data_IF_426004564512
#
_entry.id   IF_426004564512
#
_cell.length_a   1.000
_cell.length_b   1.000
_cell.length_c   1.000
_cell.angle_alpha   90.00
_cell.angle_beta   90.00
_cell.angle_gamma   90.00
#
_symmetry.space_group_name_H-M   'P 1'
#
loop_
_entity.id
_entity.type
_entity.pdbx_description
1 polymer ?
#
# COMPACT_ATOMS: atom_id res chain seq x y z
N UNK A 1 -22.14 44.88 -18.33
CA UNK A 1 -22.50 43.84 -17.84
C UNK A 1 -22.08 42.35 -17.87
N UNK A 2 -21.35 42.25 -18.73
CA UNK A 2 -20.71 40.85 -18.58
C UNK A 2 -19.44 40.74 -17.82
N UNK A 3 -18.29 42.22 -17.69
CA UNK A 3 -17.48 42.03 -16.86
C UNK A 3 -17.19 42.08 -15.48
N UNK A 4 -18.53 42.24 -15.03
CA UNK A 4 -18.95 42.64 -13.84
C UNK A 4 -19.24 41.21 -12.93
N UNK A 5 -20.29 40.04 -14.23
CA UNK A 5 -20.07 38.38 -14.00
C UNK A 5 -18.76 37.77 -14.07
N UNK A 6 -17.82 38.47 -14.86
CA UNK A 6 -16.58 37.49 -14.37
C UNK A 6 -15.74 38.09 -13.40
N UNK A 7 -15.86 38.82 -12.79
CA UNK A 7 -15.31 39.17 -11.50
C UNK A 7 -15.91 38.87 -10.42
N UNK A 8 -17.28 38.57 -10.50
CA UNK A 8 -17.54 38.00 -9.08
C UNK A 8 -17.55 36.25 -9.59
N UNK A 9 -17.62 35.84 -10.63
CA UNK A 9 -16.70 34.35 -10.94
C UNK A 9 -15.42 34.11 -10.68
N UNK A 10 -14.47 35.21 -10.69
CA UNK A 10 -13.17 35.07 -10.37
C UNK A 10 -13.51 34.89 -8.43
N UNK A 11 -13.22 35.79 -8.16
CA UNK A 11 -13.74 36.03 -6.66
C UNK A 11 -14.27 34.69 -5.86
N UNK A 12 -15.33 34.10 -6.50
CA UNK A 12 -15.62 33.08 -6.18
C UNK A 12 -14.89 31.59 -6.56
N UNK A 13 -14.28 31.93 -7.63
CA UNK A 13 -13.23 30.76 -7.51
C UNK A 13 -11.85 31.08 -6.78
N UNK A 14 -11.34 32.15 -6.54
CA UNK A 14 -10.14 32.20 -5.83
C UNK A 14 -10.63 31.53 -4.16
N UNK A 15 -12.00 32.13 -3.60
CA UNK A 15 -12.24 31.48 -2.30
C UNK A 15 -12.40 30.40 -1.95
N UNK A 16 -13.02 29.62 -3.48
CA UNK A 16 -13.11 28.55 -3.80
C UNK A 16 -11.47 27.64 -3.28
N UNK A 17 -10.38 28.11 -3.95
CA UNK A 17 -9.22 27.40 -4.02
C UNK A 17 -8.46 27.76 -2.55
N UNK A 18 -8.34 28.91 -2.49
CA UNK A 18 -7.94 29.09 -0.79
C UNK A 18 -8.82 28.28 0.05
N UNK A 19 -9.86 28.00 0.65
CA UNK A 19 -10.44 27.32 1.33
C UNK A 19 -9.89 25.55 1.32
N UNK A 20 -10.25 25.51 -0.26
CA UNK A 20 -9.77 24.14 -0.55
C UNK A 20 -8.71 23.61 -0.20
N UNK A 21 -7.50 24.07 -0.14
CA UNK A 21 -6.33 24.60 0.01
C UNK A 21 -6.08 24.69 1.62
N UNK A 22 -6.85 25.32 2.04
CA UNK A 22 -6.76 25.74 3.83
C UNK A 22 -7.43 24.48 4.51
N UNK A 23 -8.82 23.30 3.94
CA UNK A 23 -8.69 22.21 3.80
C UNK A 23 -7.91 21.40 4.03
N UNK A 24 -7.27 21.37 2.87
CA UNK A 24 -6.34 20.29 2.70
C UNK A 24 -4.83 20.21 3.71
N UNK A 25 -4.29 21.50 4.00
CA UNK A 25 -3.54 21.84 4.92
C UNK A 25 -4.14 21.58 6.78
N UNK A 26 -5.39 21.01 6.26
CA UNK A 26 -5.80 21.54 8.14
C UNK A 26 -5.93 19.56 7.88
N UNK A 27 -6.29 19.20 7.19
CA UNK A 27 -6.53 17.63 6.77
C UNK A 27 -5.25 17.03 7.30
N UNK A 28 -4.29 17.31 6.67
CA UNK A 28 -2.66 17.56 6.41
C UNK A 28 -1.87 17.30 7.67
N UNK A 29 -2.80 18.60 8.54
CA UNK A 29 -1.86 18.75 9.96
C UNK A 29 -2.13 18.09 11.64
N UNK A 30 -3.83 17.34 10.69
CA UNK A 30 -4.83 16.39 11.74
C UNK A 30 -4.30 15.02 11.26
N UNK A 31 -3.69 14.85 10.31
CA UNK A 31 -3.08 13.49 9.77
C UNK A 31 -1.86 13.67 10.52
N UNK A 32 -1.09 14.59 10.73
CA UNK A 32 0.65 14.60 11.32
C UNK A 32 0.45 14.56 12.90
N UNK A 33 -0.69 15.32 13.24
CA UNK A 33 -0.35 15.31 15.17
C UNK A 33 -1.49 14.34 15.48
N UNK A 34 -1.80 13.16 15.11
CA UNK A 34 -2.70 11.66 15.29
C UNK A 34 -1.52 11.04 15.40
N UNK A 35 0.17 11.03 14.72
CA UNK A 35 0.89 10.08 15.01
C UNK A 35 1.91 10.25 16.13
N UNK A 36 1.45 11.77 16.72
CA UNK A 36 2.44 12.30 17.84
C UNK A 36 2.20 11.91 19.69
N UNK A 37 0.64 10.97 19.58
CA UNK A 37 0.21 10.98 20.64
C UNK A 37 -0.53 9.28 21.19
N UNK A 38 0.36 8.73 21.32
CA UNK A 38 0.37 7.76 21.75
C UNK A 38 1.15 6.48 22.12
N UNK A 39 1.66 7.23 23.36
CA UNK A 39 2.24 7.00 24.68
C UNK A 39 1.37 7.12 25.93
N UNK A 40 1.05 6.11 27.31
CA UNK A 40 0.26 5.87 28.03
C UNK A 40 -1.18 5.47 27.70
N UNK A 41 -1.16 4.31 28.47
CA UNK A 41 -1.93 3.84 29.47
C UNK A 41 -3.34 4.00 29.68
N UNK A 42 -4.30 2.89 29.84
CA UNK A 42 -5.27 2.94 30.80
C UNK A 42 -6.30 1.08 30.31
N UNK A 43 -6.36 0.18 31.06
CA UNK A 43 -6.88 -1.02 30.96
C UNK A 43 -8.38 -0.79 31.61
N UNK A 44 -9.62 -1.75 31.49
CA UNK A 44 -10.46 -2.14 30.80
C UNK A 44 -11.84 -1.79 30.84
N UNK A 45 -12.90 -1.95 29.76
CA UNK A 45 -13.97 -2.49 30.08
C UNK A 45 -14.90 -2.32 28.71
N UNK A 46 -15.31 -3.35 28.41
CA UNK A 46 -16.83 -3.89 27.78
C UNK A 46 -18.03 -3.06 27.52
N UNK A 47 -18.15 -2.89 25.83
CA UNK A 47 -19.51 -3.35 25.68
C UNK A 47 -19.78 -3.29 24.22
N UNK A 48 -20.38 -4.28 23.81
CA UNK A 48 -21.01 -5.57 22.75
C UNK A 48 -22.14 -4.36 21.29
N UNK A 49 -22.25 -4.02 20.59
CA UNK A 49 -22.70 -4.38 19.56
C UNK A 49 -22.07 -4.22 18.07
N UNK A 50 -22.44 -5.35 17.29
CA UNK A 50 -22.72 -5.34 15.44
C UNK A 50 -23.31 -4.65 14.60
N UNK A 51 -22.91 -4.10 13.64
CA UNK A 51 -22.92 -4.02 12.33
C UNK A 51 -21.70 -3.74 11.46
N UNK A 52 -21.60 -4.46 10.09
CA UNK A 52 -20.70 -4.09 8.91
C UNK A 52 -20.79 -3.22 8.29
N UNK A 53 -19.69 -2.15 8.12
CA UNK A 53 -20.43 -1.17 6.76
C UNK A 53 -18.95 -1.75 6.14
N UNK A 54 -18.95 -1.73 4.64
CA UNK A 54 -17.58 -2.63 3.87
C UNK A 54 -16.98 -1.14 2.87
N UNK A 55 -16.43 -0.03 3.17
CA UNK A 55 -15.74 0.83 2.59
C UNK A 55 -13.96 0.32 2.93
N UNK A 56 -13.19 0.69 1.68
CA UNK A 56 -12.04 0.42 1.54
C UNK A 56 -11.26 1.75 2.42
N UNK A 57 -10.78 1.15 4.02
CA UNK A 57 -9.79 2.45 4.40
C UNK A 57 -8.33 1.87 3.86
N UNK A 58 -7.66 2.92 3.40
CA UNK A 58 -6.17 2.99 2.91
C UNK A 58 -5.76 2.88 4.63
N UNK A 59 -4.94 1.86 4.50
CA UNK A 59 -4.16 1.11 5.31
C UNK A 59 -2.61 1.34 5.62
N UNK A 60 -2.28 2.19 6.47
CA UNK A 60 -0.65 2.74 6.60
C UNK A 60 0.38 1.62 6.44
N UNK A 61 1.24 1.92 6.04
CA UNK A 61 2.46 0.71 5.88
C UNK A 61 2.79 0.29 6.92
N UNK A 62 2.93 1.12 7.79
CA UNK A 62 3.20 0.61 9.39
C UNK A 62 2.33 0.01 10.39
N UNK A 63 0.99 0.53 9.84
CA UNK A 63 0.03 -0.35 10.57
C UNK A 63 -0.67 -1.82 9.68
N UNK A 64 -0.39 -1.50 8.82
CA UNK A 64 -0.07 -3.38 7.97
C UNK A 64 0.88 -3.72 8.53
N UNK A 65 2.08 -3.59 9.11
CA UNK A 65 3.65 -4.28 9.60
C UNK A 65 3.02 -4.43 10.94
N UNK A 66 2.59 -3.84 11.49
CA UNK A 66 2.23 -4.10 13.25
C UNK A 66 0.63 -5.29 13.28
N UNK A 67 -0.01 -5.27 12.58
CA UNK A 67 -1.28 -6.21 11.90
C UNK A 67 -0.51 -7.62 11.34
N UNK A 68 0.53 -7.97 10.72
CA UNK A 68 1.25 -8.87 10.19
C UNK A 68 1.69 -9.40 11.31
N UNK A 69 2.68 -8.52 12.19
CA UNK A 69 3.80 -9.16 13.00
C UNK A 69 2.64 -9.75 14.13
N UNK A 70 1.64 -9.13 14.37
CA UNK A 70 0.34 -9.75 15.47
C UNK A 70 0.04 -10.92 14.88
N UNK A 71 -0.30 -11.53 13.80
CA UNK A 71 -1.01 -12.24 13.10
C UNK A 71 0.00 -13.47 12.99
N UNK A 72 1.37 -12.99 12.64
CA UNK A 72 2.40 -13.85 12.56
C UNK A 72 2.55 -14.55 13.87
N UNK A 73 2.47 -14.43 14.99
CA UNK A 73 2.94 -14.26 16.15
C UNK A 73 1.66 -15.91 16.95
N UNK A 74 0.31 -15.84 16.09
CA UNK A 74 -0.53 -16.90 16.91
C UNK A 74 -0.83 -17.92 15.85
N UNK A 75 -0.17 -18.05 14.76
CA UNK A 75 -0.50 -18.92 13.59
C UNK A 75 1.05 -19.05 12.42
N UNK A 76 1.78 -20.11 12.64
CA UNK A 76 3.29 -20.01 12.34
C UNK A 76 3.21 -19.95 10.73
N UNK A 77 2.12 -20.76 9.96
CA UNK A 77 2.64 -21.56 8.77
C UNK A 77 1.63 -21.09 7.88
N UNK A 78 0.31 -20.89 7.73
CA UNK A 78 -0.42 -20.71 6.65
C UNK A 78 -0.59 -18.93 6.53
N UNK A 79 -0.73 -18.84 7.73
CA UNK A 79 -0.76 -17.52 7.53
C UNK A 79 0.49 -16.35 6.99
N UNK A 80 1.85 -16.89 7.60
CA UNK A 80 2.91 -16.68 6.64
C UNK A 80 3.31 -16.13 5.32
N UNK A 81 2.11 -17.40 3.93
CA UNK A 81 2.04 -17.07 2.90
C UNK A 81 1.18 -15.97 2.89
N UNK A 82 -0.14 -15.56 3.51
CA UNK A 82 -1.24 -14.33 3.20
C UNK A 82 -0.52 -12.80 3.16
N UNK A 83 0.29 -13.34 4.53
CA UNK A 83 1.07 -11.95 5.28
C UNK A 83 1.77 -11.61 4.04
N UNK A 84 2.86 -12.39 3.84
CA UNK A 84 3.56 -12.39 3.01
C UNK A 84 3.28 -11.30 1.65
N UNK A 85 2.46 -12.50 0.94
CA UNK A 85 2.17 -12.13 -0.93
C UNK A 85 0.72 -11.71 -0.91
N UNK A 86 -0.29 -12.00 0.11
CA UNK A 86 -1.45 -11.32 -0.33
C UNK A 86 -1.96 -10.20 -0.04
N UNK A 87 -1.05 -9.70 0.99
CA UNK A 87 -1.35 -7.99 1.76
C UNK A 87 -1.22 -6.95 0.41
N UNK A 88 -2.10 -6.15 0.13
CA UNK A 88 -2.20 -5.37 -0.73
C UNK A 88 -0.92 -4.71 -0.42
N UNK A 89 0.25 -4.18 -1.13
CA UNK A 89 1.59 -3.16 -1.37
C UNK A 89 1.20 -2.69 -2.55
N UNK A 90 1.16 -0.77 -1.78
CA UNK A 90 0.79 -0.19 -3.06
C UNK A 90 2.08 0.05 -4.32
N UNK A 91 2.43 -0.42 -5.55
CA UNK A 91 3.30 -0.54 -6.44
C UNK A 91 3.30 1.05 -6.85
N UNK A 92 3.96 1.79 -6.81
CA UNK A 92 5.09 2.87 -7.54
C UNK A 92 5.43 2.78 -8.57
N UNK A 93 5.55 3.77 -9.62
CA UNK A 93 6.66 3.54 -10.60
C UNK A 93 7.22 2.07 -11.42
N UNK A 94 5.87 1.44 -11.79
CA UNK A 94 5.79 0.17 -12.64
C UNK A 94 6.12 0.75 -14.05
N UNK A 95 6.79 -0.54 -14.41
CA UNK A 95 7.29 -0.80 -15.88
C UNK A 95 6.62 -2.01 -15.94
N UNK A 96 5.95 -2.05 -17.40
CA UNK A 96 5.57 -3.22 -17.79
C UNK A 96 6.31 -4.63 -18.47
N UNK A 97 6.07 -5.88 -18.08
CA UNK A 97 6.96 -6.76 -18.65
C UNK A 97 5.99 -8.23 -19.22
N UNK A 98 6.33 -8.51 -20.17
CA UNK A 98 5.58 -9.92 -20.19
C UNK A 98 5.97 -10.79 -19.67
N UNK A 99 4.71 -11.67 -18.99
CA UNK A 99 5.04 -12.98 -18.12
C UNK A 99 4.46 -13.73 -19.63
N UNK A 100 4.76 -15.22 -19.17
CA UNK A 100 4.13 -16.22 -19.79
C UNK A 100 2.64 -16.13 -19.53
N UNK A 101 1.49 -16.59 -20.34
CA UNK A 101 0.10 -16.82 -20.28
C UNK A 101 -0.77 -17.39 -19.61
N UNK A 102 -0.22 -18.83 -19.34
CA UNK A 102 -0.63 -19.50 -18.45
C UNK A 102 -0.18 -18.98 -17.10
N UNK A 103 0.94 -19.00 -16.80
CA UNK A 103 1.51 -18.49 -15.32
C UNK A 103 0.20 -17.57 -14.55
N UNK A 104 0.21 -16.38 -16.07
CA UNK A 104 -0.90 -15.23 -16.02
C UNK A 104 -2.36 -16.15 -15.31
N UNK A 105 -2.86 -16.88 -15.96
CA UNK A 105 -3.66 -17.37 -16.15
C UNK A 105 -4.21 -18.07 -14.86
N UNK A 106 -3.32 -18.97 -14.60
CA UNK A 106 -2.94 -19.66 -13.09
C UNK A 106 -3.06 -18.39 -11.88
N UNK A 107 -2.12 -17.16 -12.19
CA UNK A 107 -2.42 -16.60 -10.78
C UNK A 107 -3.81 -15.70 -10.83
N UNK A 108 -3.87 -15.23 -11.83
CA UNK A 108 -5.31 -14.69 -11.56
C UNK A 108 -6.36 -15.53 -11.63
N UNK A 109 -6.71 -16.87 -11.50
CA UNK A 109 -7.91 -17.60 -10.93
C UNK A 109 -7.28 -17.84 -9.79
N UNK A 110 -6.20 -18.48 -9.08
CA UNK A 110 -5.59 -18.21 -7.73
C UNK A 110 -6.11 -16.83 -7.06
N UNK A 111 -5.58 -15.66 -7.02
CA UNK A 111 -5.93 -14.35 -6.55
C UNK A 111 -7.57 -14.30 -6.93
N UNK A 112 -8.23 -14.44 -7.48
CA UNK A 112 -10.09 -14.43 -7.71
C UNK A 112 -10.38 -15.55 -6.76
N UNK A 113 -9.77 -16.13 -6.18
CA UNK A 113 -10.85 -17.29 -5.18
C UNK A 113 -9.76 -16.73 -3.85
N UNK A 114 -8.48 -16.48 -3.82
CA UNK A 114 -7.95 -16.58 -2.36
C UNK A 114 -7.97 -15.16 -1.67
N UNK A 115 -7.43 -14.09 -2.60
CA UNK A 115 -7.66 -12.77 -2.13
C UNK A 115 -8.23 -11.86 -3.16
N UNK A 116 -9.11 -11.60 -3.45
CA UNK A 116 -9.92 -11.28 -5.10
C UNK A 116 -9.19 -9.61 -4.43
N UNK A 117 -8.85 -9.21 -3.54
CA UNK A 117 -8.11 -7.85 -3.60
C UNK A 117 -6.90 -7.42 -3.56
N UNK A 118 -6.14 -8.25 -3.64
CA UNK A 118 -4.79 -8.42 -4.83
C UNK A 118 -4.53 -8.45 -5.66
N UNK A 119 -3.86 -7.48 -6.21
CA UNK A 119 -3.49 -6.60 -7.25
C UNK A 119 -2.17 -8.00 -8.20
N UNK A 120 -2.88 -8.19 -8.97
CA UNK A 120 -1.78 -9.03 -9.92
C UNK A 120 -0.13 -8.49 -10.09
N UNK A 121 -0.20 -7.32 -10.09
CA UNK A 121 0.76 -6.47 -10.10
C UNK A 121 1.89 -6.67 -8.24
N UNK A 122 1.13 -6.30 -7.72
CA UNK A 122 1.60 -6.03 -6.20
C UNK A 122 2.33 -8.15 -5.89
N UNK A 123 1.33 -9.09 -6.20
CA UNK A 123 1.51 -10.10 -5.92
C UNK A 123 3.14 -10.65 -6.71
N UNK A 124 3.22 -9.96 -8.25
CA UNK A 124 4.27 -10.78 -8.98
C UNK A 124 5.22 -9.50 -8.24
N UNK A 125 4.96 -8.51 -7.89
CA UNK A 125 6.15 -7.82 -7.64
C UNK A 125 6.65 -8.68 -6.52
N UNK A 126 6.10 -8.77 -5.07
CA UNK A 126 6.82 -9.40 -3.96
C UNK A 126 7.33 -10.95 -4.32
N UNK A 127 6.88 -11.40 -5.32
CA UNK A 127 7.81 -12.37 -5.63
C UNK A 127 8.75 -12.17 -6.02
N UNK A 128 8.91 -11.37 -7.16
CA UNK A 128 10.33 -10.94 -7.69
C UNK A 128 11.11 -10.39 -6.43
N UNK A 129 10.90 -9.28 -5.62
CA UNK A 129 11.66 -8.59 -4.32
C UNK A 129 12.39 -9.45 -3.90
N UNK A 130 11.52 -10.51 -3.08
CA UNK A 130 11.97 -12.24 -2.69
C UNK A 130 12.99 -12.53 -3.03
N UNK A 131 12.58 -12.95 -4.38
CA UNK A 131 13.74 -13.69 -5.39
C UNK A 131 15.50 -12.85 -5.57
N UNK A 132 15.39 -11.59 -5.88
CA UNK A 132 15.72 -10.77 -6.02
C UNK A 132 16.87 -10.60 -4.59
N UNK A 133 15.93 -10.29 -3.52
CA UNK A 133 17.04 -10.36 -2.52
C UNK A 133 17.68 -11.68 -1.65
N UNK A 134 17.08 -13.20 -2.16
CA UNK A 134 17.65 -14.36 -1.61
C UNK A 134 18.56 -14.54 -2.23
N UNK A 135 18.77 -14.16 -3.59
CA UNK A 135 20.08 -14.69 -4.59
C UNK A 135 20.80 -13.11 -5.00
N UNK A 136 20.60 -12.26 -3.60
CA UNK A 136 21.50 -10.87 -4.20
C UNK A 136 23.01 -10.97 -4.38
N UNK A 137 23.93 -11.78 -3.52
CA UNK A 137 25.20 -11.96 -3.34
C UNK A 137 25.72 -13.35 -4.45
N UNK A 138 24.43 -14.51 -4.83
CA UNK A 138 24.79 -14.80 -6.09
C UNK A 138 25.09 -13.63 -7.61
N UNK A 139 24.05 -13.30 -7.51
CA UNK A 139 24.02 -12.66 -8.84
C UNK A 139 24.57 -11.43 -9.00
N UNK A 140 25.29 -11.09 -8.10
CA UNK A 140 26.38 -10.28 -7.46
C UNK A 140 27.84 -10.96 -7.64
N UNK A 141 28.13 -11.91 -7.67
CA UNK A 141 29.36 -12.99 -7.80
C UNK A 141 29.18 -13.18 -9.17
N UNK A 142 28.07 -13.57 -9.97
CA UNK A 142 28.07 -14.11 -11.59
C UNK A 142 28.00 -12.77 -12.38
N UNK A 143 27.75 -11.48 -12.36
CA UNK A 143 27.77 -10.18 -12.66
C UNK A 143 29.72 -9.22 -12.31
N UNK A 144 30.18 -9.73 -11.40
CA UNK A 144 31.64 -9.36 -11.07
C UNK A 144 32.35 -10.68 -11.88
N UNK A 145 32.01 -11.44 -12.26
CA UNK A 145 32.77 -12.47 -12.74
C UNK A 145 32.78 -12.32 -14.04
N UNK A 146 31.69 -11.97 -14.82
CA UNK A 146 31.51 -11.25 -15.81
C UNK A 146 32.29 -10.41 -16.46
N UNK A 147 32.11 -9.21 -15.95
CA UNK A 147 32.94 -7.87 -15.85
C UNK A 147 34.40 -7.87 -15.85
N UNK A 148 34.81 -8.61 -15.03
CA UNK A 148 36.28 -8.79 -14.72
C UNK A 148 37.04 -9.67 -15.32
N UNK A 149 36.51 -11.05 -16.32
CA UNK A 149 37.18 -11.86 -17.29
C UNK A 149 36.86 -11.38 -19.03
N UNK A 150 35.98 -9.77 -18.88
CA UNK A 150 36.05 -9.10 -19.91
C UNK A 150 37.32 -7.84 -20.12
N UNK A 151 37.76 -7.72 -18.93
CA UNK A 151 39.16 -7.38 -18.96
C UNK A 151 40.60 -7.77 -19.38
#
# INVERSE_FOLDING_TARGET
>A
MTQIIFQIAAIVCCIYTTYRLGLFIYKWLKKSSKMGNSVQNTSPKHSEKVKPSSEPSCISPLAIEEYANMLSKEYPENLSYRITYLVNYPVGNRIQVYINRDSYAFIKRFLAVVSPDTSMSGFISKIIDEHLKKYENEMSELYTECVTKTL
#
